data_IF_957266431561
#
_entry.id   IF_957266431561
#
_cell.length_a   1.000
_cell.length_b   1.000
_cell.length_c   1.000
_cell.angle_alpha   90.00
_cell.angle_beta   90.00
_cell.angle_gamma   90.00
#
_symmetry.space_group_name_H-M   'P 1'
#
loop_
_entity.id
_entity.type
_entity.pdbx_description
1 polymer ?
#
# COMPACT_ATOMS: atom_id res chain seq x y z
N UNK A 1 -8.19 5.39 -21.94
CA UNK A 1 -8.73 3.94 -21.75
C UNK A 1 -7.54 3.35 -20.63
N UNK A 2 -7.66 3.14 -19.60
CA UNK A 2 -7.20 2.50 -18.63
C UNK A 2 -6.94 0.87 -18.53
N UNK A 3 -7.87 0.13 -19.44
CA UNK A 3 -8.14 -1.46 -19.40
C UNK A 3 -7.11 -2.28 -19.91
N UNK A 4 -6.02 -1.01 -21.20
CA UNK A 4 -4.82 -1.66 -21.09
C UNK A 4 -3.72 -1.81 -20.45
N UNK A 5 -3.90 -1.02 -19.41
CA UNK A 5 -2.76 -1.45 -18.45
C UNK A 5 -2.79 -1.94 -17.12
N UNK A 6 -2.29 -2.24 -15.77
CA UNK A 6 -2.45 -3.17 -14.51
C UNK A 6 -2.00 -2.04 -13.40
N UNK A 7 -2.30 -2.50 -12.44
CA UNK A 7 -2.73 -2.24 -11.44
C UNK A 7 -2.09 -3.38 -10.15
N UNK A 8 -0.67 -3.27 -9.42
CA UNK A 8 -0.38 -4.05 -8.08
C UNK A 8 -0.49 -3.31 -7.20
N UNK A 9 -1.10 -4.19 -6.28
CA UNK A 9 -1.90 -4.15 -4.91
C UNK A 9 -1.28 -4.96 -4.17
N UNK A 10 -0.06 -4.94 -3.47
CA UNK A 10 0.82 -5.41 -2.26
C UNK A 10 0.06 -5.19 -0.78
N UNK A 11 0.04 -6.04 -0.38
CA UNK A 11 -1.16 -5.88 0.71
C UNK A 11 -2.74 -5.66 0.71
N UNK A 12 -3.09 -6.41 -0.61
CA UNK A 12 -4.36 -6.37 -0.09
C UNK A 12 -5.33 -6.97 0.69
N UNK A 13 -5.32 -6.08 1.63
CA UNK A 13 -5.74 -6.83 2.75
C UNK A 13 -7.22 -6.54 2.69
N UNK A 14 -8.26 -7.09 3.95
CA UNK A 14 -9.96 -6.86 4.08
C UNK A 14 -10.33 -5.58 4.17
N UNK A 15 -9.78 -4.36 4.41
CA UNK A 15 -9.70 -2.95 4.31
C UNK A 15 -9.26 -2.09 3.43
N UNK A 16 -8.37 -1.21 3.74
CA UNK A 16 -7.25 -0.22 2.77
C UNK A 16 -7.39 -0.88 1.54
N UNK A 17 -6.72 -1.86 1.50
CA UNK A 17 -6.07 -2.56 0.39
C UNK A 17 -6.89 -3.31 -0.62
N UNK A 18 -8.05 -3.55 -0.11
CA UNK A 18 -9.50 -4.27 -1.13
C UNK A 18 -10.12 -3.11 -1.45
N UNK A 19 -10.23 -1.49 -0.65
CA UNK A 19 -10.68 -0.56 -1.30
C UNK A 19 -9.91 0.11 -2.29
N UNK A 20 -8.57 0.38 -1.96
CA UNK A 20 -7.50 0.89 -3.07
C UNK A 20 -7.81 -0.47 -4.81
N UNK A 21 -7.55 -1.68 -4.33
CA UNK A 21 -8.09 -3.11 -5.30
C UNK A 21 -8.92 -2.27 -6.26
N UNK A 22 -10.17 -2.41 -5.64
CA UNK A 22 -11.70 -2.43 -6.01
C UNK A 22 -11.56 -0.54 -6.80
N UNK A 23 -11.30 0.65 -6.53
CA UNK A 23 -11.26 1.80 -6.96
C UNK A 23 -10.90 1.69 -8.39
N UNK A 24 -9.20 1.09 -8.36
CA UNK A 24 -8.07 1.01 -9.77
C UNK A 24 -9.39 0.24 -10.40
N UNK A 25 -10.19 -1.00 -9.99
CA UNK A 25 -10.65 -1.72 -11.10
C UNK A 25 -11.79 -1.10 -11.65
N UNK A 26 -12.26 -0.17 -10.87
CA UNK A 26 -13.81 0.80 -10.97
C UNK A 26 -13.29 1.65 -12.35
N UNK A 27 -12.31 2.14 -12.56
CA UNK A 27 -11.36 2.78 -13.54
C UNK A 27 -10.92 2.33 -14.54
N UNK A 28 -11.16 0.98 -14.63
CA UNK A 28 -10.78 0.05 -16.11
C UNK A 28 -9.54 -0.43 -15.72
N UNK A 29 -8.52 -0.59 -14.74
CA UNK A 29 -7.16 -1.27 -14.60
C UNK A 29 -7.57 -2.67 -14.32
N UNK A 30 -6.73 -3.90 -15.13
CA UNK A 30 -6.65 -5.00 -14.75
C UNK A 30 -5.66 -5.13 -13.44
N UNK A 31 -6.42 -4.94 -12.16
CA UNK A 31 -6.07 -5.43 -10.99
C UNK A 31 -5.33 -6.64 -10.48
N UNK A 32 -4.44 -6.65 -9.54
CA UNK A 32 -3.26 -7.17 -9.64
C UNK A 32 -3.15 -7.49 -8.12
N UNK A 33 -4.09 -7.86 -7.35
CA UNK A 33 -3.99 -7.66 -5.70
C UNK A 33 -3.15 -8.75 -5.31
N UNK A 34 -2.05 -8.75 -4.52
CA UNK A 34 -0.76 -9.69 -3.62
C UNK A 34 -1.07 -9.88 -2.53
N UNK A 35 -1.01 -10.72 -1.73
CA UNK A 35 -1.01 -11.30 -0.30
C UNK A 35 -0.07 -12.54 -0.31
N UNK A 36 0.81 -12.75 1.57
CA UNK A 36 0.94 -14.05 1.46
C UNK A 36 0.43 -14.77 0.75
N UNK A 37 0.83 -16.63 0.26
CA UNK A 37 0.17 -17.50 -0.38
C UNK A 37 -1.15 -18.08 0.57
N UNK A 38 -0.77 -17.98 2.05
CA UNK A 38 -1.88 -18.45 3.01
C UNK A 38 -3.47 -17.61 2.87
N UNK A 39 -3.14 -16.21 2.63
CA UNK A 39 -4.72 -15.78 2.27
C UNK A 39 -5.12 -15.82 0.64
N UNK A 40 -4.47 -16.68 0.04
CA UNK A 40 -4.89 -16.42 -1.31
C UNK A 40 -6.18 -16.92 -1.57
N UNK A 41 -7.37 -17.69 -0.85
CA UNK A 41 -9.06 -17.45 -1.06
C UNK A 41 -9.54 -16.21 -0.77
N UNK A 42 -9.01 -15.26 0.37
CA UNK A 42 -9.77 -14.41 0.25
C UNK A 42 -9.20 -13.43 -0.58
N UNK A 43 -8.23 -13.69 -1.65
CA UNK A 43 -7.86 -13.21 -3.28
C UNK A 43 -8.54 -13.12 -3.54
N UNK A 44 -9.05 -14.25 -3.83
CA UNK A 44 -10.33 -15.04 -5.01
C UNK A 44 -11.44 -14.48 -5.03
N UNK A 45 -11.93 -14.48 -3.39
CA UNK A 45 -12.96 -13.98 -2.99
C UNK A 45 -13.45 -12.25 -3.54
N UNK A 46 -11.87 -11.40 -3.10
CA UNK A 46 -12.04 -10.19 -3.80
C UNK A 46 -12.02 -9.75 -5.43
N UNK A 47 -10.82 -10.51 -5.85
CA UNK A 47 -11.13 -11.07 -7.16
C UNK A 47 -12.82 -11.52 -7.99
N UNK A 48 -13.45 -12.09 -7.40
CA UNK A 48 -14.89 -12.86 -7.66
C UNK A 48 -15.82 -11.52 -7.48
N UNK A 49 -15.49 -10.76 -6.36
CA UNK A 49 -16.48 -9.48 -6.10
C UNK A 49 -16.36 -8.58 -7.33
N UNK A 50 -14.71 -8.12 -7.92
CA UNK A 50 -14.50 -7.10 -8.88
C UNK A 50 -15.02 -7.23 -10.34
N UNK A 51 -14.71 -8.71 -10.47
CA UNK A 51 -15.42 -9.96 -11.90
C UNK A 51 -16.65 -9.65 -11.65
N UNK A 52 -17.74 -9.69 -10.96
CA UNK A 52 -18.88 -9.63 -10.83
C UNK A 52 -19.51 -8.21 -10.93
N UNK A 53 -18.83 -7.15 -10.81
CA UNK A 53 -19.09 -5.93 -10.79
C UNK A 53 -18.75 -5.45 -12.40
N UNK A 54 -18.11 -6.38 -13.49
CA UNK A 54 -17.74 -5.65 -14.55
C UNK A 54 -16.50 -5.16 -14.85
N UNK A 55 -15.35 -5.56 -13.89
CA UNK A 55 -14.10 -5.31 -13.74
C UNK A 55 -13.29 -6.43 -14.06
N UNK A 56 -11.90 -6.32 -13.95
CA UNK A 56 -10.60 -7.54 -14.41
C UNK A 56 -10.04 -7.56 -13.58
N UNK A 57 -10.02 -8.64 -12.27
CA UNK A 57 -9.07 -8.81 -11.15
C UNK A 57 -8.67 -10.31 -11.31
N UNK A 58 -7.46 -10.69 -10.74
CA UNK A 58 -6.76 -11.51 -10.48
C UNK A 58 -5.43 -11.79 -9.36
N UNK A 59 -6.16 -12.07 -8.45
CA UNK A 59 -5.48 -12.45 -7.01
C UNK A 59 -3.77 -13.06 -7.02
N UNK A 60 -3.15 -12.92 -6.66
CA UNK A 60 -1.54 -13.71 -6.10
C UNK A 60 -1.04 -13.57 -5.02
N UNK A 61 -0.71 -14.89 -4.91
CA UNK A 61 0.07 -15.33 -3.50
C UNK A 61 1.88 -15.07 -3.65
N UNK A 62 2.01 -13.76 -3.24
CA UNK A 62 3.08 -13.38 -3.30
C UNK A 62 3.85 -12.86 -1.81
N UNK A 63 5.45 -13.60 -1.43
CA UNK A 63 5.72 -13.12 0.05
C UNK A 63 6.55 -12.08 -0.67
N UNK A 64 6.04 -10.58 -0.02
CA UNK A 64 7.17 -9.21 -0.65
C UNK A 64 8.03 -9.17 -0.13
N UNK A 65 8.49 -10.20 1.00
CA UNK A 65 10.31 -10.28 1.41
C UNK A 65 11.07 -11.35 1.16
N UNK A 66 10.10 -11.67 -0.18
CA UNK A 66 10.94 -12.73 -0.92
C UNK A 66 11.60 -11.91 -2.74
N UNK A 67 12.49 -11.76 -2.47
CA UNK A 67 13.20 -10.94 -3.89
C UNK A 67 12.79 -11.93 -5.10
N UNK A 68 12.94 -13.18 -5.15
CA UNK A 68 12.61 -13.85 -6.39
C UNK A 68 11.13 -14.09 -6.44
N UNK A 69 10.41 -14.24 -5.74
CA UNK A 69 8.82 -14.14 -5.36
C UNK A 69 8.48 -12.41 -6.12
N UNK A 70 8.92 -11.42 -5.50
CA UNK A 70 8.53 -10.47 -6.30
C UNK A 70 9.22 -10.00 -8.12
N UNK A 71 10.11 -10.24 -8.38
CA UNK A 71 10.24 -10.77 -9.65
C UNK A 71 9.49 -11.52 -10.59
N UNK A 72 9.23 -12.71 -9.90
CA UNK A 72 8.49 -13.47 -10.93
C UNK A 72 6.74 -13.21 -11.05
N UNK A 73 6.52 -12.54 -9.97
CA UNK A 73 4.87 -11.53 -9.91
C UNK A 73 4.95 -10.61 -10.60
N UNK A 74 6.44 -9.27 -10.60
CA UNK A 74 6.60 -8.54 -11.73
C UNK A 74 6.36 -8.78 -12.72
N UNK A 75 6.99 -9.96 -13.09
CA UNK A 75 7.42 -10.57 -15.05
C UNK A 75 6.03 -11.05 -15.37
N UNK A 76 5.44 -11.65 -14.42
CA UNK A 76 4.15 -12.37 -14.99
C UNK A 76 3.17 -11.15 -14.99
N UNK A 77 2.81 -10.24 -14.12
CA UNK A 77 2.32 -9.32 -14.39
C UNK A 77 1.93 -8.34 -16.00
N UNK A 78 3.33 -7.92 -15.77
CA UNK A 78 4.03 -7.03 -17.32
C UNK A 78 3.78 -8.10 -18.54
N UNK A 79 4.13 -8.95 -18.57
CA UNK A 79 4.44 -10.10 -19.99
C UNK A 79 2.99 -10.95 -20.12
N UNK A 80 2.16 -11.71 -19.18
CA UNK A 80 1.35 -11.87 -19.58
C UNK A 80 -0.23 -11.48 -18.89
N UNK A 81 -0.45 -10.14 -18.43
CA UNK A 81 -1.42 -9.38 -18.13
C UNK A 81 -1.75 -7.83 -18.77
N UNK A 82 -0.84 -6.84 -18.60
CA UNK A 82 -0.56 -6.32 -19.18
C UNK A 82 0.45 -5.18 -18.62
N UNK A 83 0.74 -4.16 -19.14
CA UNK A 83 2.20 -3.49 -18.84
C UNK A 83 1.60 -2.76 -17.34
N UNK A 84 2.61 -3.02 -16.75
CA UNK A 84 2.63 -2.09 -15.32
C UNK A 84 2.76 -1.03 -14.97
N UNK A 85 1.25 -0.35 -14.55
CA UNK A 85 1.10 1.32 -14.83
C UNK A 85 1.35 1.62 -13.23
N UNK A 86 0.40 0.99 -12.16
CA UNK A 86 0.36 1.12 -10.82
C UNK A 86 0.94 1.06 -9.91
N UNK A 87 1.54 0.89 -8.82
CA UNK A 87 2.10 0.16 -7.89
C UNK A 87 1.87 0.57 -6.68
N UNK A 88 0.62 -0.11 -5.89
CA UNK A 88 0.69 0.35 -4.31
C UNK A 88 1.32 -0.86 -3.51
N UNK A 89 2.13 0.09 -2.44
CA UNK A 89 2.73 -1.19 -1.05
C UNK A 89 2.48 -0.56 -0.27
N UNK A 90 1.07 -1.54 0.43
CA UNK A 90 0.16 -1.16 1.60
C UNK A 90 0.07 -1.83 2.75
N UNK A 91 1.61 -3.03 2.87
CA UNK A 91 1.73 -3.82 4.13
C UNK A 91 1.64 -2.85 5.51
N UNK A 92 0.78 -3.59 6.21
CA UNK A 92 1.21 -2.98 7.45
C UNK A 92 2.53 -3.61 8.19
N UNK A 93 2.64 -3.57 9.72
CA UNK A 93 3.56 -4.63 10.41
C UNK A 93 3.03 -3.99 11.72
N UNK A 94 2.26 -3.50 12.21
CA UNK A 94 1.66 -2.89 13.61
C UNK A 94 2.30 -3.87 14.93
N UNK A 95 3.30 -3.50 15.33
CA UNK A 95 3.26 -4.21 16.79
C UNK A 95 3.77 -3.22 17.94
N UNK A 96 3.32 -4.16 18.87
CA UNK A 96 3.50 -2.90 20.00
C UNK A 96 4.19 -4.06 21.23
N UNK A 97 5.34 -3.48 21.34
CA UNK A 97 6.12 -3.96 22.97
C UNK A 97 7.31 -3.01 23.26
N UNK A 98 7.09 -2.66 24.78
CA UNK A 98 8.28 -2.00 25.42
C UNK A 98 9.52 -2.35 24.90
N UNK A 99 10.70 -1.27 25.02
CA UNK A 99 11.83 -1.42 24.36
C UNK A 99 12.60 -2.61 24.99
N UNK A 100 12.52 -3.24 25.71
CA UNK A 100 13.18 -4.15 26.65
C UNK A 100 12.17 -5.43 26.46
N UNK A 101 11.71 -5.75 25.72
CA UNK A 101 10.68 -6.74 25.31
C UNK A 101 10.73 -6.78 23.70
N UNK A 102 10.83 -5.69 22.66
CA UNK A 102 11.57 -5.92 21.96
C UNK A 102 12.60 -6.54 21.59
N UNK A 103 12.07 -7.95 21.32
CA UNK A 103 13.47 -8.93 20.41
C UNK A 103 13.77 -8.18 19.27
N UNK A 104 14.92 -8.91 18.99
CA UNK A 104 15.97 -8.75 17.48
C UNK A 104 15.26 -9.19 16.69
N UNK A 105 14.53 -10.73 16.85
CA UNK A 105 13.77 -11.64 15.74
C UNK A 105 12.50 -10.74 15.52
N UNK A 106 11.65 -10.16 16.27
CA UNK A 106 10.56 -8.86 16.24
C UNK A 106 10.94 -7.96 15.46
N UNK A 107 12.13 -7.28 15.60
CA UNK A 107 12.68 -6.05 15.38
C UNK A 107 13.02 -6.30 13.63
N UNK A 108 13.86 -7.12 13.35
CA UNK A 108 14.21 -7.62 11.85
C UNK A 108 12.86 -8.04 11.33
N UNK A 109 11.78 -8.79 11.57
CA UNK A 109 10.71 -9.59 11.08
C UNK A 109 9.99 -8.05 10.12
N UNK A 110 9.48 -6.77 11.22
CA UNK A 110 8.74 -5.89 11.22
C UNK A 110 9.38 -5.02 10.23
N UNK A 111 11.13 -4.91 10.26
CA UNK A 111 11.52 -4.01 9.04
C UNK A 111 11.56 -4.64 7.69
N UNK A 112 11.97 -6.11 7.61
CA UNK A 112 11.88 -6.62 6.85
C UNK A 112 10.54 -6.63 5.88
N UNK A 113 9.09 -6.95 6.91
CA UNK A 113 7.89 -6.58 6.05
C UNK A 113 7.33 -5.59 5.54
N UNK A 114 7.28 -4.01 6.44
CA UNK A 114 7.59 -2.57 6.45
C UNK A 114 8.61 -1.97 5.37
N UNK A 115 9.93 -2.71 5.49
CA UNK A 115 11.12 -1.66 4.73
C UNK A 115 11.31 -1.68 3.70
N UNK A 116 11.84 -3.30 3.79
CA UNK A 116 12.83 -4.59 2.92
C UNK A 116 11.73 -4.56 1.81
N UNK A 117 10.25 -5.21 2.02
CA UNK A 117 9.96 -5.74 0.91
C UNK A 117 9.48 -4.06 -0.22
N UNK A 118 9.32 -2.97 0.85
CA UNK A 118 8.48 -2.07 0.07
C UNK A 118 10.18 -1.27 -0.68
N UNK A 119 11.09 -1.75 -0.62
CA UNK A 119 12.25 -0.95 -1.46
C UNK A 119 12.16 -2.47 -2.51
N UNK A 120 12.03 -4.00 -2.19
CA UNK A 120 12.17 -4.68 -3.44
C UNK A 120 10.80 -4.39 -4.32
N UNK A 121 10.05 -4.16 -4.08
CA UNK A 121 8.46 -3.53 -4.62
C UNK A 121 8.64 -2.70 -5.44
N UNK A 122 9.25 -1.41 -4.76
CA UNK A 122 9.84 -0.48 -5.69
C UNK A 122 10.82 -0.14 -6.60
N UNK A 123 11.56 -1.22 -5.95
CA UNK A 123 12.64 -1.24 -7.45
C UNK A 123 12.62 -2.24 -8.80
N UNK A 124 11.44 -2.87 -8.22
CA UNK A 124 10.79 -4.35 -9.68
C UNK A 124 9.91 -2.93 -10.22
N UNK A 125 9.22 -2.33 -10.02
CA UNK A 125 8.62 -1.67 -10.37
C UNK A 125 9.02 -0.52 -11.24
N UNK A 126 10.26 0.05 -10.76
CA UNK A 126 10.83 1.26 -11.52
C UNK A 126 11.45 0.34 -13.02
N UNK A 127 11.91 -0.92 -12.79
CA UNK A 127 12.79 -1.39 -13.95
C UNK A 127 11.81 -1.37 -15.23
N UNK A 128 10.23 -1.83 -14.92
CA UNK A 128 9.33 -1.31 -16.21
C UNK A 128 9.16 -0.15 -16.46
N UNK A 129 8.50 0.58 -15.58
CA UNK A 129 8.38 1.79 -15.78
C UNK A 129 9.26 2.79 -16.47
N UNK A 130 10.20 2.75 -15.69
CA UNK A 130 11.27 3.63 -16.68
C UNK A 130 11.33 3.32 -18.12
N UNK A 131 11.40 1.96 -18.45
CA UNK A 131 11.04 1.75 -20.52
C UNK A 131 10.01 2.27 -20.85
N UNK A 132 9.08 2.92 -20.29
CA UNK A 132 7.76 3.63 -20.57
C UNK A 132 8.00 4.92 -20.59
N UNK A 133 8.37 5.66 -19.31
CA UNK A 133 8.70 6.91 -18.76
C UNK A 133 7.48 6.87 -18.40
N UNK A 134 6.82 6.38 -17.73
CA UNK A 134 4.95 5.91 -16.77
C UNK A 134 5.03 5.50 -15.88
N UNK A 135 4.29 5.78 -15.22
CA UNK A 135 3.69 4.71 -14.27
C UNK A 135 3.68 6.03 -12.87
N UNK A 136 3.12 5.11 -11.95
CA UNK A 136 2.88 5.72 -10.10
C UNK A 136 3.10 4.45 -9.43
N UNK A 137 4.13 5.02 -8.10
CA UNK A 137 4.58 3.92 -7.35
C UNK A 137 4.44 4.72 -5.48
N UNK A 138 3.25 4.09 -4.95
CA UNK A 138 3.18 4.72 -3.30
C UNK A 138 2.89 4.08 -2.56
N UNK A 139 3.33 4.21 -1.83
CA UNK A 139 3.78 3.96 -0.59
C UNK A 139 2.69 4.05 0.22
N UNK A 140 2.25 2.81 1.53
CA UNK A 140 1.39 3.23 2.36
C UNK A 140 2.17 3.39 3.79
N UNK A 141 2.35 4.78 4.13
CA UNK A 141 2.69 5.18 5.37
C UNK A 141 1.80 5.09 6.67
N UNK A 142 2.36 5.56 7.54
CA UNK A 142 1.19 5.13 9.22
C UNK A 142 1.59 7.22 10.10
N UNK A 143 1.45 7.27 11.28
CA UNK A 143 1.66 7.92 12.29
C UNK A 143 3.13 7.42 12.47
N UNK A 144 3.56 6.20 12.69
CA UNK A 144 4.64 5.82 12.77
C UNK A 144 5.58 6.15 11.92
N UNK A 145 5.37 6.66 10.43
CA UNK A 145 6.17 7.71 9.13
C UNK A 145 6.76 8.87 9.80
N UNK A 146 6.41 9.27 10.81
CA UNK A 146 6.34 10.98 11.02
C UNK A 146 6.81 10.91 12.50
N UNK A 147 6.43 10.22 13.67
CA UNK A 147 7.11 10.22 15.04
C UNK A 147 7.16 9.05 15.55
N UNK A 148 8.26 8.16 16.33
CA UNK A 148 8.26 7.43 17.23
C UNK A 148 7.43 7.45 18.52
N UNK A 149 6.31 6.28 18.78
CA UNK A 149 5.21 6.23 19.76
C UNK A 149 6.20 5.59 20.80
N UNK A 150 6.40 5.47 21.99
CA UNK A 150 6.23 4.74 23.14
C UNK A 150 6.12 3.35 22.58
N UNK A 151 6.18 2.17 22.50
CA UNK A 151 6.46 0.42 22.54
C UNK A 151 6.15 0.27 20.87
N UNK A 152 6.82 1.42 20.20
CA UNK A 152 6.50 1.29 18.37
C UNK A 152 7.91 1.48 17.71
N UNK A 153 8.83 1.18 18.62
CA UNK A 153 10.40 1.51 18.46
C UNK A 153 10.43 0.16 16.79
N UNK A 154 10.64 -0.90 16.56
CA UNK A 154 10.62 -1.51 15.58
C UNK A 154 9.55 -1.19 14.80
N UNK A 155 7.91 -1.00 14.20
CA UNK A 155 7.03 -0.03 13.63
C UNK A 155 7.72 1.11 12.80
N UNK A 156 8.00 1.81 14.22
CA UNK A 156 8.35 3.53 13.41
C UNK A 156 9.89 3.23 12.75
N UNK A 157 10.48 2.37 13.48
CA UNK A 157 11.31 2.66 12.28
C UNK A 157 11.40 1.82 11.33
N UNK A 158 11.03 1.07 10.90
CA UNK A 158 10.63 0.30 9.61
C UNK A 158 9.68 1.36 8.79
N UNK A 159 8.89 2.16 9.19
CA UNK A 159 7.97 3.07 8.32
C UNK A 159 8.57 4.33 8.18
N UNK A 160 9.95 4.95 8.87
CA UNK A 160 10.65 5.76 8.65
C UNK A 160 11.28 5.65 7.35
N UNK A 161 11.89 4.46 7.97
CA UNK A 161 13.09 3.40 6.49
C UNK A 161 12.11 3.54 5.14
N UNK A 162 10.60 3.12 4.98
CA UNK A 162 9.67 3.12 3.84
C UNK A 162 9.94 4.19 3.33
N UNK A 163 9.39 5.29 4.53
CA UNK A 163 9.41 6.91 3.79
C UNK A 163 10.99 7.68 3.00
N UNK A 164 11.80 6.88 4.09
CA UNK A 164 12.98 7.99 3.36
C UNK A 164 13.58 6.91 1.64
N UNK A 165 13.30 5.78 1.46
CA UNK A 165 13.44 4.65 -0.07
C UNK A 165 12.51 5.56 -0.67
N UNK A 166 10.97 5.63 0.18
CA UNK A 166 10.13 6.57 -1.29
C UNK A 166 10.61 8.07 -1.60
N UNK A 167 10.78 8.74 -0.70
CA UNK A 167 12.11 9.92 -1.07
C UNK A 167 13.02 9.88 -1.87
N UNK A 168 14.07 9.07 -1.29
CA UNK A 168 15.19 8.96 -2.75
C UNK A 168 14.43 8.46 -4.09
N UNK A 169 13.52 7.61 -4.08
CA UNK A 169 12.75 6.69 -5.54
C UNK A 169 12.23 8.07 -5.83
N UNK A 170 11.45 8.87 -5.23
CA UNK A 170 10.59 10.30 -5.30
C UNK A 170 11.39 11.26 -6.64
N UNK A 171 13.03 11.13 -5.98
CA UNK A 171 13.88 12.39 -6.08
C UNK A 171 14.56 11.82 -7.63
N UNK A 172 14.83 10.33 -7.73
CA UNK A 172 15.38 9.88 -8.67
C UNK A 172 14.54 9.02 -10.08
N UNK A 173 13.23 9.12 -9.82
CA UNK A 173 12.24 8.71 -10.94
C UNK A 173 11.37 9.49 -11.39
N UNK A 174 11.47 10.78 -10.37
CA UNK A 174 10.42 11.63 -11.01
C UNK A 174 10.84 12.27 -12.19
N UNK A 175 12.03 12.77 -12.48
CA UNK A 175 12.42 13.02 -13.94
C UNK A 175 12.47 12.27 -14.90
N UNK A 176 12.34 10.81 -14.81
CA UNK A 176 12.21 9.70 -15.35
C UNK A 176 10.73 9.64 -15.31
N UNK A 177 9.60 10.67 -15.28
CA UNK A 177 8.47 10.10 -15.41
C UNK A 177 7.75 9.93 -14.62
N UNK A 178 7.98 9.27 -13.64
CA UNK A 178 7.44 8.34 -12.82
C UNK A 178 7.13 8.98 -11.30
N UNK A 179 5.63 9.01 -11.00
CA UNK A 179 5.24 9.39 -9.65
C UNK A 179 5.14 8.90 -9.07
N UNK A 180 6.41 9.01 -7.58
CA UNK A 180 6.76 8.65 -6.30
C UNK A 180 6.06 9.09 -5.28
N UNK A 181 4.62 8.56 -4.44
CA UNK A 181 4.36 9.01 -3.29
C UNK A 181 4.13 8.40 -2.24
N UNK A 182 3.95 9.00 -1.04
CA UNK A 182 4.26 8.45 0.32
C UNK A 182 2.78 8.97 1.06
N UNK A 183 1.89 7.92 1.45
CA UNK A 183 0.64 8.37 2.02
C UNK A 183 0.76 8.09 3.31
N UNK A 184 0.89 8.99 4.64
CA UNK A 184 0.74 8.97 5.77
C UNK A 184 -0.44 8.67 6.58
N UNK A 185 -1.14 7.50 6.73
CA UNK A 185 -2.40 7.07 6.89
C UNK A 185 -2.01 7.47 8.67
N UNK A 186 -2.52 8.63 9.30
CA UNK A 186 -2.51 9.11 10.85
C UNK A 186 -4.07 8.80 10.76
N UNK A 187 -4.40 7.76 11.59
CA UNK A 187 -5.47 7.40 12.66
C UNK A 187 -5.67 5.90 12.69
N UNK A 188 -6.93 6.01 13.12
CA UNK A 188 -7.57 4.44 13.21
C UNK A 188 -8.28 4.31 11.90
N UNK A 189 -7.94 3.07 11.38
CA UNK A 189 -8.99 2.85 9.77
C UNK A 189 -9.90 2.08 10.64
N UNK A 190 -11.11 2.20 9.65
CA UNK A 190 -12.40 1.37 9.99
C UNK A 190 -12.31 -0.46 9.52
N UNK A 191 -11.87 -1.17 10.67
CA UNK A 191 -11.32 -2.82 10.54
C UNK A 191 -11.97 -3.49 11.60
N UNK A 192 -12.49 -4.75 11.25
CA UNK A 192 -12.51 -5.85 12.30
C UNK A 192 -11.57 -6.10 13.47
N UNK A 193 -10.53 -5.46 13.15
CA UNK A 193 -9.27 -5.37 14.18
C UNK A 193 -9.35 -4.19 15.15
N UNK A 194 -9.70 -3.06 14.56
CA UNK A 194 -10.73 -1.73 15.96
C UNK A 194 -11.81 -2.10 16.53
N UNK A 195 -12.56 -2.48 15.59
CA UNK A 195 -13.57 -2.96 16.36
C UNK A 195 -13.68 -3.65 17.40
N UNK A 196 -12.94 -4.94 16.82
CA UNK A 196 -12.77 -5.69 17.96
C UNK A 196 -11.97 -5.62 19.48
N UNK A 197 -10.79 -4.80 18.98
CA UNK A 197 -9.70 -4.59 19.78
C UNK A 197 -9.98 -3.38 20.37
N UNK A 198 -10.40 -1.91 19.79
CA UNK A 198 -10.21 -0.60 20.21
C UNK A 198 -11.82 -0.36 20.52
N UNK A 199 -13.13 -0.82 20.70
CA UNK A 199 -14.62 -0.60 20.54
C UNK A 199 -14.72 0.86 21.11
N UNK A 200 -13.83 1.33 21.81
CA UNK A 200 -14.29 3.08 22.02
C UNK A 200 -13.88 4.11 20.60
N UNK A 201 -12.51 3.68 20.33
CA UNK A 201 -12.13 4.64 19.24
C UNK A 201 -13.01 4.20 18.02
N UNK A 202 -13.70 2.46 17.90
CA UNK A 202 -14.36 2.37 16.62
C UNK A 202 -15.91 3.23 16.83
N UNK A 203 -15.85 3.07 17.96
CA UNK A 203 -17.70 4.08 18.08
C UNK A 203 -17.42 5.43 17.38
N UNK A 204 -16.62 5.97 17.28
CA UNK A 204 -16.24 7.50 16.27
C UNK A 204 -16.23 6.92 14.67
N UNK A 205 -16.76 5.97 14.56
CA UNK A 205 -16.92 5.94 12.91
C UNK A 205 -18.15 6.52 12.88
N UNK A 206 -19.38 6.10 13.72
CA UNK A 206 -20.75 7.22 13.62
C UNK A 206 -20.45 8.81 13.69
N UNK A 207 -19.28 9.23 14.10
CA UNK A 207 -18.91 10.69 13.73
C UNK A 207 -17.51 10.92 12.73
N UNK A 208 -17.49 10.25 11.66
CA UNK A 208 -16.52 10.31 11.34
C UNK A 208 -15.13 10.23 12.02
N UNK A 209 -14.69 10.01 13.13
CA UNK A 209 -13.69 10.21 13.62
C UNK A 209 -12.78 8.81 13.62
N UNK A 210 -12.93 7.63 12.42
CA UNK A 210 -11.73 6.96 12.01
C UNK A 210 -11.88 6.84 10.76
N UNK A 211 -10.72 6.46 10.35
CA UNK A 211 -10.25 6.60 8.29
C UNK A 211 -11.45 5.68 8.21
N UNK A 212 -12.21 5.80 7.46
CA UNK A 212 -13.01 5.16 5.99
C UNK A 212 -11.79 4.74 4.94
N UNK A 213 -11.59 3.28 4.53
CA UNK A 213 -11.04 2.72 3.76
C UNK A 213 -11.29 3.20 2.24
N UNK A 214 -12.58 3.37 1.87
CA UNK A 214 -12.89 3.90 0.58
C UNK A 214 -12.43 5.33 0.31
N UNK A 215 -12.58 6.33 1.52
CA UNK A 215 -12.08 7.43 1.42
C UNK A 215 -10.63 7.75 1.29
N UNK A 216 -10.09 6.69 1.82
CA UNK A 216 -8.46 6.48 1.65
C UNK A 216 -8.27 6.04 0.21
N UNK A 217 -8.90 4.96 -0.77
CA UNK A 217 -9.11 4.85 -1.66
C UNK A 217 -8.88 5.77 -2.75
N UNK A 218 -10.06 6.61 -2.46
CA UNK A 218 -10.24 8.13 -3.38
C UNK A 218 -9.12 8.40 -3.39
N UNK A 219 -8.00 9.01 -2.46
CA UNK A 219 -6.95 9.58 -2.22
C UNK A 219 -6.04 9.20 -3.29
N UNK A 220 -5.87 7.60 -3.31
CA UNK A 220 -5.16 7.29 -4.02
C UNK A 220 -5.26 7.07 -5.57
N UNK A 221 -6.78 7.17 -6.20
CA UNK A 221 -6.78 7.52 -7.17
C UNK A 221 -6.82 9.26 -7.63
N UNK A 222 -7.08 9.70 -6.68
CA UNK A 222 -6.83 11.32 -6.71
C UNK A 222 -5.54 11.60 -7.30
N UNK A 223 -4.06 11.24 -6.47
CA UNK A 223 -3.26 10.98 -6.54
C UNK A 223 -2.47 10.66 -7.61
N UNK A 224 -3.01 9.78 -7.74
CA UNK A 224 -2.85 8.74 -9.21
C UNK A 224 -3.22 10.08 -10.34
N UNK A 225 -4.15 10.35 -10.86
CA UNK A 225 -4.94 11.26 -11.64
C UNK A 225 -4.03 12.82 -11.98
N UNK A 226 -3.03 12.99 -10.88
CA UNK A 226 -2.70 14.63 -10.91
C UNK A 226 -2.15 14.96 -12.29
N UNK A 227 -2.19 15.94 -12.93
CA UNK A 227 -1.29 16.35 -13.73
C UNK A 227 0.50 16.58 -13.30
N UNK A 228 1.01 15.98 -14.08
CA UNK A 228 2.91 16.07 -14.06
C UNK A 228 3.40 17.10 -13.45
N UNK A 229 2.57 18.29 -13.68
CA UNK A 229 3.20 19.55 -13.49
C UNK A 229 2.65 19.64 -11.99
N UNK A 230 1.94 19.35 -10.94
CA UNK A 230 1.84 19.40 -9.90
C UNK A 230 1.56 17.94 -8.68
N UNK A 231 2.23 16.78 -8.95
CA UNK A 231 2.28 16.09 -8.51
C UNK A 231 2.84 16.03 -7.06
N UNK A 232 2.05 15.10 -6.08
CA UNK A 232 1.68 15.40 -4.44
C UNK A 232 2.99 14.20 -4.07
N UNK A 233 4.19 14.67 -3.66
CA UNK A 233 4.64 13.04 -3.21
C UNK A 233 4.68 12.87 -2.00
N UNK A 234 4.10 13.62 -0.60
CA UNK A 234 3.95 13.40 0.53
C UNK A 234 2.52 14.01 0.57
N UNK A 235 1.51 13.04 1.48
CA UNK A 235 -0.13 13.68 2.29
C UNK A 235 -0.14 12.74 3.22
N UNK A 236 -1.10 13.81 4.15
CA UNK A 236 -1.26 13.22 5.44
C UNK A 236 -2.86 12.80 5.03
N UNK A 237 -3.51 11.48 5.84
CA UNK A 237 -4.61 11.55 5.94
C UNK A 237 -5.40 11.30 7.22
N UNK A 238 -6.38 11.77 7.68
CA UNK A 238 -6.53 11.78 9.05
C UNK A 238 -7.94 12.09 9.37
N UNK A 239 -8.87 11.30 10.35
CA UNK A 239 -10.23 11.73 10.53
C UNK A 239 -9.78 13.50 11.10
N UNK A 240 -10.48 14.41 10.96
CA UNK A 240 -10.84 15.45 11.39
C UNK A 240 -10.73 15.70 12.97
N UNK A 241 -11.00 14.86 13.33
CA UNK A 241 -10.60 14.53 15.46
C UNK A 241 -9.55 14.10 15.59
N UNK A 242 -8.67 13.75 14.72
CA UNK A 242 -7.37 13.25 15.12
C UNK A 242 -6.77 14.26 15.74
N UNK A 243 -5.85 13.80 16.66
CA UNK A 243 -4.90 14.91 17.41
C UNK A 243 -3.43 14.93 17.08
N UNK A 244 -3.40 16.13 16.43
CA UNK A 244 -1.81 16.38 16.47
C UNK A 244 -0.77 16.20 17.65
#
# INVERSE_FOLDING_TARGET
>A
DFSKYSAIIIGAGDATGSAITKKFASHGYKVCPARRPRNIDKLNELSNEIIESGGWSKGFGVDARDEDSIKDFFAEVENEIAPIDVVVFNPGANVFFPIEETTSRVFKKVWEMAAFAGFLTGREAAKYMKKRNEGSIFFTGATASMRGGSGFSAFSSAKFALRAVSQSMARELGPEGIHVAHFVIDGAIDTAFIKETFPETYALKEKDGILQPDAIADTYWYVHSQHRSAWTHELDLRPYMEKF
#
